data_IF_317941714548
#
_entry.id   IF_317941714548
#
_cell.length_a   1.000
_cell.length_b   1.000
_cell.length_c   1.000
_cell.angle_alpha   90.00
_cell.angle_beta   90.00
_cell.angle_gamma   90.00
#
_symmetry.space_group_name_H-M   'P 1'
#
loop_
_entity.id
_entity.type
_entity.pdbx_description
1 polymer ?
#
# COMPACT_ATOMS: atom_id res chain seq x y z
N UNK A 1 2.01 3.14 28.96
CA UNK A 1 2.71 2.78 27.75
C UNK A 1 3.81 1.57 28.28
N UNK A 2 3.89 0.55 27.63
CA UNK A 2 5.02 -0.82 27.36
C UNK A 2 5.40 -0.77 26.41
N UNK A 3 4.90 -0.49 25.24
CA UNK A 3 5.94 -0.72 24.18
C UNK A 3 5.86 0.77 22.83
N UNK A 4 7.08 0.86 22.14
CA UNK A 4 7.24 1.50 21.39
C UNK A 4 7.99 1.29 20.24
N UNK A 5 7.40 1.88 19.05
CA UNK A 5 7.81 1.98 17.59
C UNK A 5 8.11 2.47 17.53
N UNK A 6 8.98 2.78 16.43
CA UNK A 6 9.76 4.18 15.25
C UNK A 6 9.08 4.13 13.98
N UNK A 7 7.98 5.09 13.45
CA UNK A 7 7.32 4.91 11.91
C UNK A 7 7.01 6.43 11.49
N UNK A 8 7.47 6.92 10.07
CA UNK A 8 7.77 7.22 9.60
C UNK A 8 6.30 7.88 9.18
N UNK A 9 6.02 9.24 9.54
CA UNK A 9 4.09 10.34 9.56
C UNK A 9 4.38 10.18 7.82
N UNK A 10 3.32 9.47 6.82
CA UNK A 10 2.97 9.54 5.65
C UNK A 10 2.16 11.19 4.97
N UNK A 11 2.54 11.24 3.87
CA UNK A 11 1.64 12.36 3.14
C UNK A 11 0.64 12.64 3.74
N UNK A 12 0.12 12.18 4.10
CA UNK A 12 -1.74 12.17 4.49
C UNK A 12 -1.56 11.97 5.60
N UNK A 13 -0.73 12.84 6.69
CA UNK A 13 -0.62 13.05 7.98
C UNK A 13 -1.32 11.59 8.83
N UNK A 14 -0.89 10.34 8.31
CA UNK A 14 -1.03 9.22 9.16
C UNK A 14 0.64 8.56 9.32
N UNK A 15 0.19 7.66 10.56
CA UNK A 15 1.22 6.47 10.62
C UNK A 15 0.11 5.66 11.00
N UNK A 16 0.86 3.90 10.33
CA UNK A 16 0.51 2.72 10.81
C UNK A 16 1.24 2.34 11.75
N UNK A 17 0.52 1.53 12.67
CA UNK A 17 0.60 0.40 13.90
C UNK A 17 -0.40 -1.02 13.84
N UNK A 18 0.28 -1.86 13.90
CA UNK A 18 -0.29 -3.31 14.28
C UNK A 18 -1.53 -3.53 13.15
N UNK A 19 -1.32 -2.92 11.92
CA UNK A 19 -2.74 -2.75 10.82
C UNK A 19 -3.18 -1.83 11.04
N UNK A 20 -3.43 -0.79 12.58
CA UNK A 20 -4.49 0.42 12.60
C UNK A 20 -3.42 1.37 12.25
N UNK A 21 -4.47 2.66 11.46
CA UNK A 21 -4.06 3.59 10.70
C UNK A 21 -4.65 4.75 12.22
N UNK A 22 -3.61 5.88 12.13
CA UNK A 22 -3.79 6.84 12.96
C UNK A 22 -3.19 8.24 12.70
N UNK A 23 -4.19 8.91 12.98
CA UNK A 23 -3.98 10.83 12.57
C UNK A 23 -3.08 11.30 13.64
N UNK A 24 -2.06 11.96 13.24
CA UNK A 24 -0.71 12.64 13.85
C UNK A 24 -1.21 14.39 12.92
N UNK A 25 -0.59 15.19 13.81
CA UNK A 25 -0.39 16.62 13.88
C UNK A 25 0.40 16.78 12.00
N UNK A 26 0.18 17.63 11.38
CA UNK A 26 0.71 17.88 9.99
C UNK A 26 2.52 18.27 10.30
N UNK A 27 2.17 19.23 11.42
CA UNK A 27 4.14 19.63 11.27
C UNK A 27 5.05 18.18 11.72
N UNK A 28 4.31 17.03 11.58
CA UNK A 28 5.12 15.91 11.73
C UNK A 28 4.97 15.18 10.28
N UNK A 29 4.77 15.97 9.31
CA UNK A 29 4.83 14.94 8.01
C UNK A 29 6.24 14.88 7.52
N UNK A 30 6.84 13.62 6.90
CA UNK A 30 7.72 13.09 6.96
C UNK A 30 8.52 12.66 7.79
N UNK A 31 8.19 13.03 8.86
CA UNK A 31 9.20 12.99 10.39
C UNK A 31 9.28 11.27 10.79
N UNK A 32 10.07 10.97 11.23
CA UNK A 32 9.92 9.69 11.89
C UNK A 32 9.80 9.77 13.39
N UNK A 33 8.57 9.54 13.55
CA UNK A 33 8.17 9.95 15.60
C UNK A 33 8.21 8.51 16.08
N UNK A 34 8.25 8.60 17.31
CA UNK A 34 8.11 7.33 18.04
C UNK A 34 6.71 7.25 18.79
N UNK A 35 5.73 6.05 18.67
CA UNK A 35 4.94 5.50 18.76
C UNK A 35 4.78 4.77 20.12
N UNK A 36 4.24 5.62 21.24
CA UNK A 36 4.19 4.71 22.86
C UNK A 36 2.73 4.14 22.62
N UNK A 37 2.78 2.58 23.08
CA UNK A 37 1.46 2.23 23.25
C UNK A 37 1.50 0.89 24.28
N UNK A 38 0.21 0.50 24.99
CA UNK A 38 -0.31 -0.70 25.24
C UNK A 38 -0.38 -1.53 24.80
N UNK A 39 0.22 -2.82 24.23
CA UNK A 39 -0.74 -3.99 23.31
C UNK A 39 -1.60 -4.54 23.61
N UNK A 40 -1.55 -4.71 25.31
CA UNK A 40 -2.90 -5.80 25.90
C UNK A 40 -4.38 -4.54 25.78
N UNK A 41 -3.83 -3.09 25.59
CA UNK A 41 -5.13 -2.52 25.07
C UNK A 41 -5.86 -2.70 24.09
N UNK A 42 -7.07 -2.54 24.19
CA UNK A 42 -8.09 -2.54 22.81
C UNK A 42 -7.88 -2.04 21.70
N UNK A 43 -7.98 -2.37 20.45
CA UNK A 43 -7.20 -1.56 19.29
C UNK A 43 -8.12 -0.49 18.98
N UNK A 44 -8.01 0.75 18.75
CA UNK A 44 -8.60 2.27 18.56
C UNK A 44 -8.64 2.76 19.51
N UNK A 45 -7.93 2.65 20.42
CA UNK A 45 -6.97 3.76 21.54
C UNK A 45 -6.00 4.82 21.30
N UNK A 46 -6.25 5.65 21.38
CA UNK A 46 -5.25 6.84 21.15
C UNK A 46 -3.92 6.49 21.65
N UNK A 47 -3.20 6.56 20.70
CA UNK A 47 -1.75 6.13 21.18
C UNK A 47 -0.45 7.90 21.31
N UNK A 48 0.62 7.36 22.03
CA UNK A 48 1.46 8.59 22.57
C UNK A 48 2.48 8.48 21.26
N UNK A 49 2.45 9.64 20.29
CA UNK A 49 3.30 10.56 19.91
C UNK A 49 4.44 11.45 20.34
N UNK A 50 5.49 10.54 19.94
CA UNK A 50 6.79 11.26 20.46
C UNK A 50 7.85 11.79 18.75
N UNK A 51 8.30 12.61 19.37
CA UNK A 51 9.88 13.30 18.55
C UNK A 51 10.34 14.26 19.18
N UNK A 52 11.89 13.49 18.96
CA UNK A 52 13.07 14.09 19.64
C UNK A 52 13.35 13.70 20.87
N UNK A 53 12.52 12.67 21.48
CA UNK A 53 12.17 12.25 22.83
C UNK A 53 11.34 13.30 23.78
N UNK A 54 10.82 14.22 22.74
CA UNK A 54 9.54 15.11 23.26
C UNK A 54 8.17 14.19 22.69
N UNK A 55 6.90 14.60 24.33
CA UNK A 55 5.83 14.23 23.56
C UNK A 55 5.34 15.61 22.50
N UNK A 56 4.50 14.82 21.74
CA UNK A 56 3.81 15.90 20.90
C UNK A 56 2.19 15.95 21.24
N UNK A 57 1.60 14.37 21.05
CA UNK A 57 0.18 14.63 20.96
C UNK A 57 -0.35 13.10 20.86
N UNK A 58 -1.52 12.86 21.40
CA UNK A 58 -2.55 11.17 21.34
C UNK A 58 -2.82 11.09 20.53
N UNK A 59 -2.24 10.71 19.10
CA UNK A 59 -2.53 10.11 17.98
C UNK A 59 -4.17 9.19 18.11
N UNK A 60 -4.75 9.63 17.34
CA UNK A 60 -6.91 9.26 17.05
C UNK A 60 -6.31 8.09 16.16
N UNK A 61 -6.94 7.01 15.98
CA UNK A 61 -7.31 6.21 15.00
C UNK A 61 -8.17 6.61 13.73
N UNK A 62 -7.54 6.59 12.41
CA UNK A 62 -8.80 7.08 11.30
C UNK A 62 -9.86 6.48 11.58
N UNK A 63 -10.68 7.10 11.34
CA UNK A 63 -12.09 6.43 10.51
C UNK A 63 -12.12 6.75 9.60
N UNK A 64 -12.45 5.23 8.91
CA UNK A 64 -12.05 4.40 7.09
C UNK A 64 -13.72 5.26 7.01
N UNK A 65 -14.75 5.23 7.56
CA UNK A 65 -16.08 5.33 7.02
C UNK A 65 -16.33 6.54 6.43
N UNK A 66 -15.64 7.62 7.25
CA UNK A 66 -16.07 9.07 7.84
C UNK A 66 -15.06 9.79 6.20
N UNK A 67 -14.47 8.90 5.64
CA UNK A 67 -13.14 9.23 4.81
C UNK A 67 -14.08 8.15 3.53
N UNK A 68 -14.59 7.52 3.44
CA UNK A 68 -14.27 7.17 1.94
C UNK A 68 -16.08 7.58 0.92
N UNK A 69 -16.40 8.82 1.56
CA UNK A 69 -17.40 8.83 0.39
C UNK A 69 -16.68 9.96 -0.66
N UNK A 70 -15.34 10.03 -0.62
CA UNK A 70 -15.04 10.86 -1.75
C UNK A 70 -14.45 9.77 -2.75
N UNK A 71 -14.76 9.19 -3.69
CA UNK A 71 -14.19 8.91 -4.88
C UNK A 71 -13.27 9.19 -5.82
N UNK A 72 -12.17 8.52 -5.73
CA UNK A 72 -11.13 8.85 -6.13
C UNK A 72 -11.55 8.27 -8.00
N UNK A 73 -11.19 9.46 -9.03
CA UNK A 73 -10.75 8.82 -9.93
C UNK A 73 -9.63 8.39 -10.57
N UNK A 74 -9.88 6.83 -10.50
CA UNK A 74 -8.55 6.38 -10.14
C UNK A 74 -8.31 5.49 -11.92
N UNK A 75 -7.95 6.24 -13.02
CA UNK A 75 -8.50 5.54 -14.44
C UNK A 75 -7.58 4.44 -14.06
N UNK A 76 -8.53 3.28 -14.03
CA UNK A 76 -8.03 1.93 -13.80
C UNK A 76 -7.80 1.26 -15.56
N UNK A 77 -6.52 0.83 -15.44
CA UNK A 77 -6.06 0.28 -16.43
C UNK A 77 -6.44 0.70 -18.21
N UNK A 78 -5.79 1.99 -18.40
CA UNK A 78 -5.58 2.21 -19.66
C UNK A 78 -4.18 2.73 -19.60
N UNK A 79 -3.29 1.50 -20.01
CA UNK A 79 -1.99 2.13 -20.58
C UNK A 79 -2.18 2.61 -21.75
N UNK A 80 -2.11 3.47 -21.93
CA UNK A 80 -2.33 4.06 -23.59
C UNK A 80 -0.69 3.64 -23.95
N UNK A 81 -0.56 2.50 -24.28
CA UNK A 81 1.27 2.74 -25.25
C UNK A 81 0.94 3.49 -26.38
N UNK A 82 2.07 4.45 -26.46
CA UNK A 82 2.30 5.36 -27.42
C UNK A 82 2.70 5.17 -28.81
N UNK A 83 2.92 3.77 -29.00
CA UNK A 83 3.72 2.88 -29.97
C UNK A 83 2.82 1.28 -30.15
N UNK A 84 2.56 1.29 -31.46
CA UNK A 84 2.06 0.00 -32.11
C UNK A 84 3.06 -0.75 -31.93
N UNK A 85 2.69 -2.48 -31.46
CA UNK A 85 3.61 -3.52 -31.06
C UNK A 85 4.04 -3.64 -32.80
N UNK A 86 5.45 -4.36 -32.60
CA UNK A 86 6.34 -4.60 -33.58
C UNK A 86 5.21 -5.78 -34.54
N UNK A 87 5.09 -6.36 -35.74
CA UNK A 87 4.60 -7.48 -35.93
C UNK A 87 5.80 -8.41 -35.95
N UNK A 88 5.42 -9.31 -35.10
CA UNK A 88 6.08 -10.78 -34.85
C UNK A 88 6.69 -11.28 -36.59
N UNK A 89 7.60 -11.85 -36.32
CA UNK A 89 8.63 -12.81 -37.45
C UNK A 89 7.67 -13.88 -37.67
N UNK A 90 7.61 -14.28 -39.32
CA UNK A 90 6.76 -15.05 -39.10
C UNK A 90 7.55 -17.01 -38.90
N UNK A 91 6.66 -17.48 -38.11
CA UNK A 91 6.34 -18.59 -37.82
C UNK A 91 7.37 -19.77 -38.51
N UNK A 92 8.66 -20.46 -38.30
CA UNK A 92 9.48 -21.46 -39.00
C UNK A 92 9.27 -22.69 -39.23
N UNK A 93 8.13 -22.78 -38.62
CA UNK A 93 7.28 -24.54 -38.40
C UNK A 93 6.25 -24.09 -39.08
N UNK A 94 5.96 -24.84 -40.55
CA UNK A 94 4.49 -25.15 -41.77
C UNK A 94 3.88 -26.84 -40.72
N UNK A 95 3.20 -26.49 -40.62
CA UNK A 95 1.88 -27.85 -40.01
C UNK A 95 1.94 -28.64 -41.13
N UNK A 96 2.61 -28.74 -42.18
CA UNK A 96 2.80 -29.58 -43.45
C UNK A 96 3.73 -30.29 -43.28
N UNK A 97 4.85 -30.04 -42.21
CA UNK A 97 6.42 -30.80 -41.91
C UNK A 97 6.09 -31.61 -40.51
N UNK A 98 4.85 -31.86 -40.18
CA UNK A 98 4.42 -32.68 -38.96
C UNK A 98 4.62 -33.81 -39.30
N UNK A 99 4.99 -35.25 -38.87
CA UNK A 99 5.11 -36.73 -38.97
C UNK A 99 3.50 -36.30 -38.41
N UNK A 100 2.63 -37.38 -39.68
CA UNK A 100 1.29 -38.07 -39.59
C UNK A 100 2.00 -39.28 -38.88
N UNK A 101 1.85 -40.01 -37.78
CA UNK A 101 1.84 -40.69 -37.22
C UNK A 101 0.67 -42.07 -37.37
N UNK A 102 0.85 -42.62 -38.65
CA UNK A 102 -0.10 -43.48 -39.05
C UNK A 102 0.17 -44.87 -38.18
N UNK A 103 -0.79 -45.17 -37.26
CA UNK A 103 -0.54 -46.54 -36.30
C UNK A 103 -2.01 -47.49 -37.64
N UNK A 104 -1.25 -48.32 -38.33
CA UNK A 104 -1.66 -49.51 -38.58
C UNK A 104 -1.62 -51.23 -37.83
N UNK A 105 -2.68 -50.98 -37.91
CA UNK A 105 -2.59 -53.01 -36.58
C UNK A 105 -2.21 -53.05 -35.44
#
# INVERSE_FOLDING_TARGET
FLFEERRKVQKDRTVSLNGMVYEVDAALLGETVTLRFDPSAPSGRPIQVCHQGQFIENARPVEPYANCFIKRNRPSRTLQADTSAPEPPPSGLKLRDLPVDNQED
#
